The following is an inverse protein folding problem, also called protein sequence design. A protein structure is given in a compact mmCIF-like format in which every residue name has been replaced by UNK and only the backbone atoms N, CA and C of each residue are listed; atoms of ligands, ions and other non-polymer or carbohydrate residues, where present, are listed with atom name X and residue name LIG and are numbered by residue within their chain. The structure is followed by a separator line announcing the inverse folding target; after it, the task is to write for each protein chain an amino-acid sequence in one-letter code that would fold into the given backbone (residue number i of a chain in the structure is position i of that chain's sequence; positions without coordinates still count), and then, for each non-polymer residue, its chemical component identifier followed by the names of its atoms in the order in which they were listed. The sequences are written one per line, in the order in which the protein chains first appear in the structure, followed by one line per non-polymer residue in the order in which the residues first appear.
data_IF_280798927387
#
_entry.id   IF_280798927387
#
_cell.length_a   1.000
_cell.length_b   1.000
_cell.length_c   1.000
_cell.angle_alpha   90.00
_cell.angle_beta   90.00
_cell.angle_gamma   90.00
#
_symmetry.space_group_name_H-M   'P 1'
#
loop_
_entity.id
_entity.type
_entity.pdbx_description
1 polymer ?
#
# COMPACT_ATOMS: atom_id res chain seq x y z
N UNK A 1 33.89 -14.86 6.63
CA UNK A 1 32.93 -14.66 5.45
C UNK A 1 33.85 -13.87 4.37
N UNK A 2 33.83 -14.01 2.81
CA UNK A 2 34.44 -13.54 2.18
C UNK A 2 34.81 -12.09 2.04
N UNK A 3 36.15 -11.43 2.66
CA UNK A 3 36.20 -10.08 2.13
C UNK A 3 36.65 -10.31 1.03
N UNK A 4 36.51 -8.61 0.11
CA UNK A 4 37.13 -8.84 -0.87
C UNK A 4 36.38 -7.56 -2.07
N UNK A 5 34.54 -7.92 -1.46
CA UNK A 5 33.94 -7.06 -2.10
C UNK A 5 33.23 -5.79 -1.91
N UNK A 6 34.36 -4.89 -1.33
CA UNK A 6 34.35 -3.45 -0.57
C UNK A 6 34.06 -2.78 -2.17
N UNK A 7 32.46 -2.68 -2.04
CA UNK A 7 31.87 -1.35 -2.89
C UNK A 7 32.53 0.05 -2.61
N UNK A 8 32.97 1.08 -2.99
CA UNK A 8 32.96 2.27 -2.40
C UNK A 8 31.88 2.48 -1.17
N UNK A 9 32.52 2.47 0.17
CA UNK A 9 31.39 2.90 0.79
C UNK A 9 31.15 4.26 0.72
N UNK A 10 30.15 5.36 0.76
CA UNK A 10 29.29 6.31 0.59
C UNK A 10 28.64 6.45 2.27
N UNK A 11 29.17 7.00 3.06
CA UNK A 11 28.73 7.09 4.41
C UNK A 11 27.39 7.87 4.44
N UNK A 12 27.08 8.93 3.32
CA UNK A 12 25.40 9.01 3.24
C UNK A 12 24.50 8.22 2.62
N UNK A 13 25.17 7.41 1.63
CA UNK A 13 24.07 6.41 1.38
C UNK A 13 23.86 4.91 2.29
N UNK A 14 25.03 4.51 2.61
CA UNK A 14 24.86 3.41 4.01
C UNK A 14 23.96 4.54 5.51
N UNK A 15 24.24 5.48 5.87
CA UNK A 15 23.32 6.13 6.43
C UNK A 15 21.71 6.08 6.33
N UNK A 16 21.48 6.75 5.28
CA UNK A 16 20.34 6.65 4.61
C UNK A 16 19.62 5.70 4.23
N UNK A 17 20.33 4.66 3.67
CA UNK A 17 19.98 3.02 3.89
C UNK A 17 19.36 2.27 5.20
N UNK A 18 20.31 2.37 6.54
CA UNK A 18 20.54 2.18 7.47
C UNK A 18 19.19 2.97 8.76
N UNK A 19 18.91 4.38 7.94
CA UNK A 19 17.46 5.07 8.90
C UNK A 19 16.26 4.40 8.03
N UNK A 20 16.60 3.89 6.91
CA UNK A 20 15.43 3.28 6.57
C UNK A 20 14.61 2.10 6.92
N UNK A 21 15.96 0.92 7.26
CA UNK A 21 15.54 -0.30 7.56
C UNK A 21 15.26 -0.25 9.25
N UNK A 22 15.55 1.22 10.05
CA UNK A 22 15.26 1.23 11.16
C UNK A 22 13.88 2.22 11.66
N UNK A 23 13.34 2.49 10.93
CA UNK A 23 12.46 3.62 10.89
C UNK A 23 11.52 2.80 11.90
N UNK A 24 10.67 1.89 12.14
CA UNK A 24 10.09 1.72 13.05
C UNK A 24 10.32 2.15 14.67
N UNK A 25 11.59 2.26 14.53
CA UNK A 25 12.66 2.26 16.04
C UNK A 25 11.89 4.25 16.35
N UNK A 26 11.61 4.83 14.97
CA UNK A 26 11.72 6.24 15.22
C UNK A 26 10.24 6.43 14.79
N UNK A 27 9.41 5.33 14.83
CA UNK A 27 7.60 6.11 14.88
C UNK A 27 7.35 6.31 16.19
N UNK A 28 6.32 7.14 16.10
CA UNK A 28 5.43 7.74 17.29
C UNK A 28 3.87 7.92 16.88
N UNK A 29 3.28 7.52 17.78
CA UNK A 29 1.66 7.53 17.84
C UNK A 29 1.13 9.06 17.82
N UNK A 30 1.71 9.48 16.16
CA UNK A 30 0.90 11.39 16.58
C UNK A 30 -0.30 11.20 16.20
N UNK A 31 -1.38 12.89 16.23
CA UNK A 31 -2.37 12.82 15.79
C UNK A 31 -2.10 12.81 14.32
N UNK A 32 -0.88 13.40 13.68
CA UNK A 32 -0.72 13.12 12.09
C UNK A 32 -0.67 11.48 11.73
N UNK A 33 -0.07 10.75 12.34
CA UNK A 33 0.24 8.92 11.99
C UNK A 33 -1.20 8.68 11.92
N UNK A 34 -1.90 9.19 13.40
CA UNK A 34 -3.17 8.45 13.33
C UNK A 34 -3.85 8.93 12.22
N UNK A 35 -3.97 10.11 11.59
CA UNK A 35 -4.97 10.77 10.39
C UNK A 35 -4.37 9.66 9.07
N UNK A 36 -2.82 9.55 8.70
CA UNK A 36 -2.49 9.15 7.98
C UNK A 36 -2.91 7.33 7.75
N UNK A 37 -3.03 6.69 8.94
CA UNK A 37 -3.49 5.29 8.93
C UNK A 37 -4.57 5.11 8.57
N UNK A 38 -5.35 6.00 9.60
CA UNK A 38 -7.15 6.35 9.32
C UNK A 38 -7.39 6.23 7.94
N UNK A 39 -6.52 7.25 7.09
CA UNK A 39 -6.95 7.73 5.89
C UNK A 39 -6.47 6.70 4.60
N UNK A 40 -5.00 6.09 4.79
CA UNK A 40 -4.75 5.28 4.01
C UNK A 40 -4.48 3.90 4.28
N UNK A 41 -4.80 3.49 5.55
CA UNK A 41 -4.71 2.03 6.04
C UNK A 41 -6.28 1.90 6.02
N UNK A 42 -7.71 2.40 6.00
CA UNK A 42 -8.94 1.90 6.12
C UNK A 42 -9.86 2.85 5.10
N UNK A 43 -9.75 4.00 5.23
CA UNK A 43 -11.01 4.99 4.58
C UNK A 43 -10.75 5.05 2.98
N UNK A 44 -9.35 5.26 2.41
CA UNK A 44 -8.99 4.59 0.74
C UNK A 44 -9.33 2.76 0.55
N UNK A 45 -8.98 2.57 1.15
CA UNK A 45 -9.13 0.56 0.74
C UNK A 45 -11.09 0.37 0.74
N UNK A 46 -11.53 0.96 1.46
CA UNK A 46 -12.98 0.30 1.59
C UNK A 46 -13.89 1.45 0.50
N UNK A 47 -13.47 2.98 0.29
CA UNK A 47 -14.17 3.59 -0.83
C UNK A 47 -13.54 2.56 -2.17
N UNK A 48 -12.22 2.66 -2.40
CA UNK A 48 -11.84 2.07 -3.23
C UNK A 48 -12.77 0.84 -4.12
N UNK A 49 -12.72 -0.41 -2.82
CA UNK A 49 -13.69 -1.53 -2.64
C UNK A 49 -15.02 -1.06 -3.17
N UNK A 50 -15.43 -0.86 -2.36
CA UNK A 50 -17.44 -0.39 -2.98
C UNK A 50 -17.32 0.48 -4.00
N UNK A 51 -16.38 1.31 -4.67
CA UNK A 51 -16.71 1.80 -5.67
C UNK A 51 -16.88 0.89 -7.30
N UNK A 52 -15.81 0.12 -6.68
CA UNK A 52 -15.34 -0.87 -7.96
C UNK A 52 -16.43 -1.92 -7.61
N UNK A 53 -17.04 -2.40 -6.62
CA UNK A 53 -18.22 -3.17 -6.44
C UNK A 53 -19.19 -2.64 -6.75
N UNK A 54 -19.72 -1.19 -6.31
CA UNK A 54 -20.72 -0.34 -7.58
C UNK A 54 -20.76 -0.49 -8.93
N UNK A 55 -19.72 -0.60 -9.61
CA UNK A 55 -19.09 -0.33 -11.11
C UNK A 55 -19.57 -1.60 -11.24
N UNK A 56 -19.22 -2.59 -11.38
CA UNK A 56 -19.62 -4.18 -11.37
C UNK A 56 -20.74 -4.63 -11.42
N UNK A 57 -21.83 -4.14 -10.11
CA UNK A 57 -23.21 -4.64 -10.50
C UNK A 57 -23.76 -4.03 -11.24
N UNK A 58 -23.45 -2.73 -11.25
CA UNK A 58 -24.10 -1.86 -12.44
C UNK A 58 -24.48 -1.83 -14.01
N UNK A 59 -23.05 -2.50 -14.36
CA UNK A 59 -22.56 -3.06 -15.29
C UNK A 59 -23.01 -4.30 -15.59
N UNK A 60 -23.59 -5.42 -14.81
CA UNK A 60 -24.00 -6.56 -14.93
C UNK A 60 -25.86 -6.30 -15.37
N UNK A 61 -26.03 -4.98 -14.44
CA UNK A 61 -27.53 -4.95 -14.66
C UNK A 61 -27.99 -4.18 -15.88
N UNK A 62 -27.47 -3.89 -16.42
CA UNK A 62 -27.16 -3.50 -17.98
C UNK A 62 -26.80 -4.97 -18.89
N UNK A 63 -26.00 -6.06 -18.49
CA UNK A 63 -26.20 -6.89 -19.56
C UNK A 63 -27.52 -7.56 -20.07
N UNK A 64 -27.98 -7.96 -21.38
CA UNK A 64 -28.94 -8.64 -21.53
C UNK A 64 -28.98 -10.10 -21.08
N UNK A 65 -30.15 -10.06 -20.31
CA UNK A 65 -30.66 -11.37 -19.60
C UNK A 65 -30.47 -12.78 -19.89
N UNK A 66 -29.71 -13.02 -21.62
CA UNK A 66 -29.32 -13.84 -21.92
C UNK A 66 -28.17 -14.39 -20.99
N UNK A 67 -27.19 -13.70 -21.10
CA UNK A 67 -25.67 -14.32 -20.44
C UNK A 67 -25.49 -15.11 -18.91
N UNK A 68 -26.58 -14.20 -18.14
CA UNK A 68 -26.40 -15.00 -16.71
C UNK A 68 -26.83 -16.21 -16.12
N UNK A 69 -26.85 -17.29 -17.34
CA UNK A 69 -27.41 -18.10 -17.02
C UNK A 69 -26.35 -19.81 -16.97
N UNK A 70 -25.23 -19.26 -17.06
CA UNK A 70 -24.09 -20.11 -17.36
C UNK A 70 -22.95 -19.70 -16.55
N UNK A 71 -23.13 -19.54 -15.05
CA UNK A 71 -22.37 -19.52 -13.72
C UNK A 71 -23.26 -20.04 -12.99
#
# INVERSE_FOLDING_TARGET
MGGGMETNKNKFIEDWGSARENLEHNFRWTRRNFALIGIFGIALPIIVYKGIVKDFVSSISLLPLNLTRFV
#
